data_IF_727196620940
#
_entry.id   IF_727196620940
#
_cell.length_a   1.000
_cell.length_b   1.000
_cell.length_c   1.000
_cell.angle_alpha   90.00
_cell.angle_beta   90.00
_cell.angle_gamma   90.00
#
_symmetry.space_group_name_H-M   'P 1'
#
loop_
_entity.id
_entity.type
_entity.pdbx_description
1 polymer ?
#
# COMPACT_ATOMS: atom_id res chain seq x y z
N UNK A 1 10.39 -5.07 10.91
CA UNK A 1 9.82 -3.99 11.19
C UNK A 1 8.37 -4.80 12.32
N UNK A 2 7.87 -4.53 13.58
CA UNK A 2 7.16 -5.42 14.12
C UNK A 2 5.49 -5.42 13.14
N UNK A 3 5.51 -4.64 12.11
CA UNK A 3 4.22 -4.94 11.76
C UNK A 3 4.17 -6.14 10.41
N UNK A 4 5.00 -6.22 10.23
CA UNK A 4 5.11 -7.42 8.69
C UNK A 4 4.59 -8.80 9.43
N UNK A 5 4.47 -9.06 10.61
CA UNK A 5 4.19 -10.54 10.21
C UNK A 5 2.28 -10.92 10.13
N UNK A 6 1.72 -9.30 10.27
CA UNK A 6 0.21 -9.35 10.18
C UNK A 6 0.01 -8.99 8.70
N UNK A 7 0.39 -8.91 7.62
CA UNK A 7 0.30 -8.04 6.44
C UNK A 7 -0.44 -9.32 6.03
N UNK A 8 -1.34 -9.33 5.09
CA UNK A 8 -1.97 -10.18 4.79
C UNK A 8 -1.78 -10.32 2.96
N UNK A 9 -0.89 -11.30 2.46
CA UNK A 9 -0.74 -11.16 1.17
C UNK A 9 -1.75 -11.74 -0.05
N UNK A 10 -1.54 -11.41 -1.00
CA UNK A 10 -2.28 -11.95 -2.17
C UNK A 10 -2.29 -13.57 -2.77
N UNK A 11 -2.27 -13.98 -3.64
CA UNK A 11 -1.97 -15.40 -3.95
C UNK A 11 -0.66 -15.65 -4.59
N UNK A 12 -0.48 -14.45 -5.24
CA UNK A 12 0.88 -13.85 -6.32
C UNK A 12 1.90 -13.63 -5.86
N UNK A 13 1.72 -13.54 -3.96
CA UNK A 13 2.59 -12.81 -3.21
C UNK A 13 2.49 -11.24 -2.87
N UNK A 14 1.62 -10.58 -3.88
CA UNK A 14 1.32 -8.99 -3.87
C UNK A 14 1.12 -8.97 -2.39
N UNK A 15 0.81 -7.30 -2.27
CA UNK A 15 -0.10 -7.04 -1.07
C UNK A 15 -0.89 -5.69 -1.88
N UNK A 16 -2.17 -5.90 -1.16
CA UNK A 16 -2.87 -4.71 -1.36
C UNK A 16 -3.30 -4.08 -0.41
N UNK A 17 -3.12 -2.81 -0.43
CA UNK A 17 -3.38 -1.89 1.09
C UNK A 17 -3.99 -0.99 0.72
N UNK A 18 -5.59 -0.59 1.64
CA UNK A 18 -6.41 0.27 1.73
C UNK A 18 -5.94 1.29 2.33
N UNK A 19 -6.58 2.17 1.62
CA UNK A 19 -6.37 3.60 2.47
C UNK A 19 -8.16 4.19 2.44
N UNK A 20 -8.54 4.94 3.63
CA UNK A 20 -9.89 5.42 3.81
C UNK A 20 -10.19 5.27 5.17
N UNK A 21 -11.28 6.76 5.54
CA UNK A 21 -11.86 6.81 6.93
C UNK A 21 -11.77 5.49 8.17
N UNK A 22 -12.67 4.97 7.21
CA UNK A 22 -13.36 3.54 8.16
C UNK A 22 -12.61 2.75 7.55
N UNK A 23 -11.96 1.62 8.91
CA UNK A 23 -11.47 0.38 8.61
C UNK A 23 -12.62 -0.53 7.95
N UNK A 24 -11.86 -1.07 6.59
CA UNK A 24 -12.96 -2.30 5.67
C UNK A 24 -12.53 -3.45 6.17
N UNK A 25 -14.03 -4.01 6.22
CA UNK A 25 -14.12 -5.26 7.29
C UNK A 25 -13.72 -6.66 6.73
N UNK A 26 -12.83 -7.30 7.16
CA UNK A 26 -11.99 -8.12 6.98
C UNK A 26 -10.60 -7.92 6.15
N UNK A 27 -10.51 -6.92 6.20
CA UNK A 27 -9.13 -5.88 5.87
C UNK A 27 -8.18 -5.20 6.39
N UNK A 28 -8.48 -5.25 7.73
CA UNK A 28 -8.14 -4.51 8.96
C UNK A 28 -6.62 -4.67 8.62
N UNK A 29 -5.81 -6.08 8.75
CA UNK A 29 -4.44 -5.83 8.75
C UNK A 29 -3.82 -5.70 7.21
N UNK A 30 -4.19 -4.69 6.37
CA UNK A 30 -3.63 -4.32 5.19
C UNK A 30 -4.60 -2.77 4.95
N UNK A 31 -5.19 -2.32 5.99
CA UNK A 31 -5.69 -0.70 6.44
C UNK A 31 -4.95 0.08 6.96
N UNK A 32 -4.79 1.88 6.46
CA UNK A 32 -4.15 2.42 6.58
C UNK A 32 -5.22 3.69 6.86
N UNK A 33 -5.42 4.33 7.80
CA UNK A 33 -6.41 5.48 8.21
C UNK A 33 -6.20 6.45 7.47
N UNK A 34 -6.94 7.00 6.73
CA UNK A 34 -7.20 8.29 5.86
C UNK A 34 -8.23 9.32 6.46
N UNK A 35 -7.81 11.06 6.19
CA UNK A 35 -9.00 11.77 6.66
C UNK A 35 -10.28 11.42 5.46
N UNK A 36 -11.69 12.06 5.76
CA UNK A 36 -12.50 12.37 4.61
C UNK A 36 -11.93 13.55 4.24
N UNK A 37 -11.19 13.53 3.17
CA UNK A 37 -9.89 15.09 2.54
C UNK A 37 -8.99 14.67 1.76
N UNK A 38 -8.11 15.25 1.38
CA UNK A 38 -6.92 15.56 0.55
C UNK A 38 -6.10 14.43 0.97
N UNK A 39 -5.46 13.60 0.77
CA UNK A 39 -4.48 12.51 1.09
C UNK A 39 -3.43 12.99 0.02
N UNK A 40 -1.66 12.68 0.79
CA UNK A 40 -0.94 12.46 -0.16
C UNK A 40 -0.13 11.53 0.34
N UNK A 41 0.38 10.52 -0.62
CA UNK A 41 1.42 9.26 -0.08
C UNK A 41 2.75 9.39 -0.44
N UNK A 42 3.12 8.64 0.85
CA UNK A 42 4.63 8.68 0.32
C UNK A 42 5.30 6.99 0.28
N UNK A 43 5.85 6.46 -0.59
CA UNK A 43 6.52 5.30 -0.62
C UNK A 43 8.08 5.72 -0.17
N UNK A 44 8.46 4.51 0.49
CA UNK A 44 9.97 4.75 0.81
C UNK A 44 10.84 3.17 0.73
N UNK A 45 11.96 3.52 -0.39
CA UNK A 45 12.23 1.64 -1.20
C UNK A 45 13.78 2.42 -0.12
N UNK A 46 14.35 1.24 0.86
CA UNK A 46 15.35 1.08 1.23
C UNK A 46 16.22 0.38 0.27
N UNK A 47 17.37 0.64 0.40
CA UNK A 47 18.37 0.19 -0.37
C UNK A 47 17.63 -0.39 -2.02
N UNK A 48 17.26 0.66 -3.02
CA UNK A 48 16.49 0.22 -3.86
C UNK A 48 17.56 -0.40 -5.04
N UNK A 49 16.75 -1.45 -5.98
CA UNK A 49 17.42 -1.56 -7.31
C UNK A 49 17.62 -0.58 -7.89
N UNK A 50 18.84 -0.27 -9.04
CA UNK A 50 18.82 0.55 -10.00
C UNK A 50 17.64 0.63 -11.15
N UNK A 51 16.43 -0.13 -11.13
CA UNK A 51 15.49 -0.39 -11.74
C UNK A 51 14.52 1.02 -11.37
N UNK A 52 13.97 1.19 -9.62
CA UNK A 52 13.89 2.21 -9.04
C UNK A 52 14.56 3.48 -9.47
N UNK A 53 15.93 3.84 -9.29
CA UNK A 53 16.74 4.81 -9.36
C UNK A 53 17.10 5.57 -10.90
N UNK A 54 16.41 4.45 -11.86
CA UNK A 54 16.46 5.07 -13.64
C UNK A 54 15.05 5.13 -13.50
N UNK A 55 14.20 4.84 -13.06
CA UNK A 55 12.79 4.93 -13.22
C UNK A 55 12.43 4.19 -14.19
N UNK A 56 12.60 3.00 -15.08
CA UNK A 56 12.45 1.76 -15.38
C UNK A 56 11.02 0.93 -14.87
N UNK A 57 11.57 0.95 -13.46
CA UNK A 57 10.39 0.47 -12.66
C UNK A 57 9.58 1.75 -11.57
N UNK A 58 8.84 1.99 -11.98
CA UNK A 58 7.28 3.08 -11.02
C UNK A 58 6.45 2.10 -9.87
N UNK A 59 6.31 2.64 -9.34
CA UNK A 59 5.36 2.24 -7.84
C UNK A 59 4.18 1.94 -8.84
N UNK A 60 3.44 0.91 -7.94
CA UNK A 60 2.35 0.70 -8.30
C UNK A 60 1.09 2.22 -8.05
N UNK A 61 0.34 2.58 -9.39
CA UNK A 61 -1.18 3.69 -9.33
C UNK A 61 -1.73 3.26 -8.12
N UNK A 62 -2.13 4.37 -7.11
CA UNK A 62 -3.28 3.96 -6.46
C UNK A 62 -4.89 4.13 -7.27
N UNK A 63 -5.31 3.46 -6.92
CA UNK A 63 -6.64 3.67 -7.85
C UNK A 63 -7.90 3.41 -6.68
N UNK A 64 -9.09 3.97 -6.87
CA UNK A 64 -10.01 3.99 -6.51
C UNK A 64 -10.57 2.68 -5.51
N UNK A 65 -11.44 1.86 -4.74
CA UNK A 65 -11.64 0.91 -4.48
C UNK A 65 -12.77 0.45 -5.23
N UNK A 66 -13.09 -0.40 -5.97
CA UNK A 66 -13.97 -0.69 -6.56
C UNK A 66 -14.92 -1.07 -5.22
N UNK A 67 -16.77 -0.93 -5.64
CA UNK A 67 -17.50 -1.11 -4.29
C UNK A 67 -17.32 -2.65 -4.49
#
# INVERSE_FOLDING_TARGET
SPMLPQLAKNADGSLTIYIQHEAPAGKESNWLPAPDGPVYIVMRLYWPKEAALSGTWQPPAVVAAAE
#
